data_IF_495693068757
#
_entry.id   IF_495693068757
#
_cell.length_a   1.000
_cell.length_b   1.000
_cell.length_c   1.000
_cell.angle_alpha   90.00
_cell.angle_beta   90.00
_cell.angle_gamma   90.00
#
_symmetry.space_group_name_H-M   'P 1'
#
loop_
_entity.id
_entity.type
_entity.pdbx_description
1 polymer ?
#
# COMPACT_ATOMS: atom_id res chain seq x y z
N UNK A 1 -6.50 3.72 -16.87
CA UNK A 1 -5.25 3.06 -16.12
C UNK A 1 -4.96 2.15 -16.86
N UNK A 2 -3.51 1.67 -17.38
CA UNK A 2 -3.27 0.51 -18.22
C UNK A 2 -2.90 -0.29 -17.01
N UNK A 3 -3.36 -1.62 -16.47
CA UNK A 3 -2.48 -2.46 -15.78
C UNK A 3 -1.44 -2.37 -15.59
N UNK A 4 -0.21 -2.22 -14.57
CA UNK A 4 0.77 -2.18 -14.23
C UNK A 4 1.15 -3.18 -12.98
N UNK A 5 2.01 -4.34 -12.92
CA UNK A 5 2.37 -5.51 -12.20
C UNK A 5 3.50 -4.20 -11.14
N UNK A 6 3.58 -4.43 -10.08
CA UNK A 6 4.17 -3.73 -9.01
C UNK A 6 5.55 -4.69 -8.95
N UNK A 7 6.26 -3.65 -9.20
CA UNK A 7 7.62 -4.38 -8.48
C UNK A 7 8.04 -4.64 -7.09
N UNK A 8 9.03 -5.15 -6.60
CA UNK A 8 9.54 -6.11 -5.45
C UNK A 8 9.37 -5.07 -4.35
N UNK A 9 10.11 -4.15 -4.87
CA UNK A 9 9.83 -2.88 -3.57
C UNK A 9 8.60 -1.89 -3.29
N UNK A 10 8.34 -2.10 -4.59
CA UNK A 10 6.74 -1.27 -4.51
C UNK A 10 5.63 -2.07 -3.77
N UNK A 11 5.97 -3.92 -3.73
CA UNK A 11 5.11 -4.72 -2.97
C UNK A 11 5.62 -4.32 -1.59
N UNK A 12 6.64 -4.48 -1.24
CA UNK A 12 7.35 -4.55 -0.15
C UNK A 12 6.93 -3.30 0.93
N UNK A 13 6.78 -2.29 0.38
CA UNK A 13 6.53 -0.71 0.71
C UNK A 13 4.88 -1.02 1.23
N UNK A 14 3.83 -1.35 -0.32
CA UNK A 14 2.46 -1.32 0.13
C UNK A 14 2.03 -1.96 0.86
N UNK A 15 2.83 -3.41 1.42
CA UNK A 15 2.48 -4.72 2.12
C UNK A 15 2.49 -4.10 3.81
N UNK A 16 4.30 -3.09 3.66
CA UNK A 16 3.92 -2.07 4.93
C UNK A 16 3.49 -0.80 5.29
N UNK A 17 2.97 -0.43 4.17
CA UNK A 17 1.58 0.46 4.76
C UNK A 17 0.27 0.27 4.91
N UNK A 18 -0.14 -1.38 4.60
CA UNK A 18 -1.23 -2.02 5.24
C UNK A 18 -0.72 -2.15 6.54
N UNK A 19 0.13 -2.27 7.33
CA UNK A 19 0.25 -2.99 8.45
C UNK A 19 0.05 -1.51 9.60
N UNK A 20 0.45 -0.07 9.18
CA UNK A 20 0.76 1.01 9.93
C UNK A 20 -0.45 1.88 9.16
N UNK A 21 -0.61 2.86 10.32
CA UNK A 21 -1.22 3.85 9.77
C UNK A 21 -0.69 5.62 8.91
N UNK A 22 0.18 5.44 9.19
CA UNK A 22 1.25 6.25 8.65
C UNK A 22 2.96 5.50 8.27
N UNK A 23 3.51 5.99 7.27
CA UNK A 23 4.72 5.40 7.83
C UNK A 23 5.82 6.52 6.88
N UNK A 24 6.66 7.21 7.74
CA UNK A 24 8.20 8.20 7.81
C UNK A 24 9.00 7.09 7.24
N UNK A 25 9.75 6.98 5.88
CA UNK A 25 10.67 6.29 5.55
C UNK A 25 11.83 7.00 6.81
N UNK A 26 12.09 7.95 6.76
CA UNK A 26 13.26 8.72 7.30
C UNK A 26 14.74 8.21 7.32
N UNK A 27 15.19 9.25 7.74
CA UNK A 27 17.34 8.80 7.27
C UNK A 27 17.47 7.23 7.76
N UNK A 28 17.04 6.55 8.13
CA UNK A 28 17.96 5.54 8.93
C UNK A 28 16.72 3.86 8.69
N UNK A 29 16.04 3.94 8.24
CA UNK A 29 14.94 2.42 8.37
C UNK A 29 15.27 1.65 7.08
N UNK A 30 15.99 0.68 7.08
CA UNK A 30 16.48 -0.34 5.77
C UNK A 30 14.80 -1.14 6.14
N UNK A 31 14.02 -0.64 5.19
CA UNK A 31 12.68 -0.81 5.17
C UNK A 31 12.29 -2.02 4.18
N UNK A 32 13.62 -2.29 2.79
CA UNK A 32 13.97 -2.92 2.13
C UNK A 32 12.99 -2.60 1.12
N UNK A 33 12.41 -1.11 0.91
CA UNK A 33 12.38 -0.07 0.46
C UNK A 33 12.83 0.70 0.19
N UNK A 34 12.88 1.90 -1.06
CA UNK A 34 13.40 3.29 -0.94
C UNK A 34 12.12 4.37 -1.05
N UNK A 35 12.68 5.84 -0.65
CA UNK A 35 11.60 6.66 -0.88
C UNK A 35 10.56 6.35 -2.32
N UNK A 36 11.32 6.02 -3.58
CA UNK A 36 10.79 6.04 -5.01
C UNK A 36 10.60 5.02 -5.15
N UNK A 37 9.73 4.06 -4.62
CA UNK A 37 8.93 2.97 -4.58
C UNK A 37 7.28 3.73 -3.65
N UNK A 38 7.56 4.45 -2.65
CA UNK A 38 6.34 4.93 -1.99
C UNK A 38 5.83 5.95 -3.41
N UNK A 39 6.52 7.00 -3.49
CA UNK A 39 6.49 7.81 -4.67
C UNK A 39 5.80 7.33 -5.99
N UNK A 40 6.48 5.84 -6.58
CA UNK A 40 6.09 5.29 -7.46
C UNK A 40 4.07 5.00 -6.89
N UNK A 41 3.96 4.52 -5.50
CA UNK A 41 2.55 3.86 -5.48
C UNK A 41 1.49 4.85 -5.59
N UNK A 42 2.26 6.20 -4.69
CA UNK A 42 1.16 7.15 -4.85
C UNK A 42 0.81 7.94 -6.21
N UNK A 43 1.37 7.41 -7.25
CA UNK A 43 1.65 7.77 -9.08
C UNK A 43 0.45 6.83 -9.06
N UNK A 44 0.00 5.86 -8.96
CA UNK A 44 -0.62 4.82 -9.29
C UNK A 44 -1.99 4.67 -8.61
N UNK A 45 -2.20 5.98 -7.32
CA UNK A 45 -3.06 6.27 -6.12
C UNK A 45 -3.07 5.02 -5.17
N UNK A 46 -2.38 4.22 -5.12
CA UNK A 46 -1.85 3.15 -4.19
C UNK A 46 -1.81 3.76 -2.84
N UNK A 47 -0.94 4.81 -2.95
CA UNK A 47 -0.58 5.31 -1.53
C UNK A 47 -1.00 7.10 -1.69
N UNK A 48 -0.84 7.52 -0.17
CA UNK A 48 -0.93 8.94 -0.54
C UNK A 48 0.21 9.39 0.15
N UNK A 49 0.52 10.77 0.30
CA UNK A 49 1.24 11.60 1.44
C UNK A 49 0.48 12.05 2.23
N UNK A 50 0.52 12.14 3.44
CA UNK A 50 0.14 12.72 4.88
C UNK A 50 0.30 14.25 4.69
N UNK A 51 -0.60 15.36 4.99
CA UNK A 51 -0.46 16.49 4.89
C UNK A 51 0.31 17.30 6.18
N UNK A 52 -0.53 16.53 7.07
CA UNK A 52 0.03 16.80 8.39
C UNK A 52 1.53 16.68 9.06
N UNK A 53 1.73 15.37 8.24
CA UNK A 53 3.32 15.14 8.61
C UNK A 53 4.28 14.68 7.22
N UNK A 54 5.07 15.97 6.93
CA UNK A 54 5.86 16.12 6.03
C UNK A 54 6.73 14.81 5.38
N UNK A 55 6.96 14.54 4.81
CA UNK A 55 7.34 12.59 4.54
C UNK A 55 7.11 11.32 5.23
N UNK A 56 5.57 11.26 5.77
CA UNK A 56 5.01 10.52 6.22
C UNK A 56 3.75 9.68 4.82
N UNK A 57 4.19 8.73 4.57
CA UNK A 57 2.88 8.18 3.66
C UNK A 57 1.88 7.29 3.98
N UNK A 58 0.32 6.88 3.90
CA UNK A 58 -0.11 6.24 4.36
C UNK A 58 -0.98 5.15 3.06
N UNK A 59 -1.33 4.50 3.23
CA UNK A 59 -1.91 3.61 2.37
C UNK A 59 -3.57 3.78 1.80
N UNK A 60 -3.90 4.01 0.34
CA UNK A 60 -5.46 4.61 0.47
C UNK A 60 -6.37 3.24 0.08
N UNK A 61 -7.79 3.99 0.04
CA UNK A 61 -8.60 2.58 -0.04
C UNK A 61 -8.13 1.48 -1.17
N UNK A 62 -7.52 2.54 -2.18
CA UNK A 62 -6.90 1.37 -3.83
C UNK A 62 -5.74 0.65 -3.30
N UNK A 63 -4.98 0.92 -2.33
CA UNK A 63 -3.80 0.49 -1.69
C UNK A 63 -4.32 -0.85 -1.15
N UNK A 64 -5.60 -1.08 -0.31
CA UNK A 64 -6.18 -1.92 0.35
C UNK A 64 -6.66 -3.20 -0.55
N UNK A 65 -7.54 -2.51 -1.68
CA UNK A 65 -8.11 -3.06 -2.79
C UNK A 65 -7.41 -4.04 -3.65
N UNK A 66 -5.73 -3.27 -3.99
CA UNK A 66 -4.52 -4.25 -4.69
C UNK A 66 -4.79 -5.08 -3.58
N UNK A 67 -4.22 -5.33 -2.26
CA UNK A 67 -3.64 -6.12 -1.38
C UNK A 67 -4.94 -7.31 -1.15
N UNK A 68 -5.77 -6.83 -0.64
CA UNK A 68 -6.92 -7.41 -0.20
C UNK A 68 -7.84 -7.74 -1.28
N UNK A 69 -8.15 -7.21 -2.51
CA UNK A 69 -9.39 -6.96 -3.15
C UNK A 69 -10.54 -6.31 -2.38
N UNK A 70 -10.42 -5.56 -1.24
CA UNK A 70 -11.70 -5.10 -0.79
C UNK A 70 -11.09 -3.28 0.07
N UNK A 71 -11.45 -2.77 0.32
CA UNK A 71 -11.69 -1.16 0.76
C UNK A 71 -10.83 -1.44 2.41
N UNK A 72 -10.71 -0.61 3.29
CA UNK A 72 -9.85 -0.62 4.26
C UNK A 72 -10.94 -1.01 5.27
N UNK A 73 -12.26 0.10 5.29
CA UNK A 73 -12.89 -0.19 5.48
C UNK A 73 -13.87 -1.67 6.13
N UNK A 74 -14.17 -2.13 4.37
CA UNK A 74 -14.63 -3.71 4.72
C UNK A 74 -13.55 -4.48 5.30
N UNK A 75 -12.17 -4.17 5.80
CA UNK A 75 -10.84 -5.07 6.24
C UNK A 75 -11.23 -5.07 7.33
N UNK A 76 -11.26 -3.81 7.83
CA UNK A 76 -11.15 -3.56 9.67
C UNK A 76 -12.52 -3.81 10.46
N UNK A 77 -13.32 -3.78 9.54
CA UNK A 77 -15.11 -4.42 9.71
C UNK A 77 -15.12 -5.68 9.65
N UNK A 78 -14.19 -6.71 9.36
CA UNK A 78 -13.67 -7.95 9.66
C UNK A 78 -13.26 -8.26 10.88
N UNK A 79 -14.11 -9.53 11.61
CA UNK A 79 -12.99 -10.25 12.78
C UNK A 79 -11.92 -10.65 11.97
N UNK A 80 -10.89 -10.18 13.33
CA UNK A 80 -9.50 -10.50 12.94
C UNK A 80 -9.18 -12.33 12.44
N UNK A 81 -9.86 -13.07 12.63
CA UNK A 81 -9.51 -14.74 12.04
C UNK A 81 -10.57 -14.59 10.93
N UNK A 82 -11.22 -13.89 10.49
CA UNK A 82 -11.70 -13.74 9.25
C UNK A 82 -11.01 -13.08 7.78
N UNK A 83 -9.93 -12.09 8.31
CA UNK A 83 -9.40 -11.40 7.68
C UNK A 83 -8.58 -12.11 6.31
N UNK A 84 -8.92 -11.81 5.09
CA UNK A 84 -8.35 -12.60 3.99
C UNK A 84 -6.66 -12.01 4.00
N UNK A 85 -5.93 -13.51 4.10
CA UNK A 85 -4.90 -13.45 3.92
C UNK A 85 -4.56 -12.66 2.37
N UNK A 86 -3.24 -11.53 2.31
CA UNK A 86 -2.75 -10.67 0.86
C UNK A 86 -2.90 -11.70 -0.37
N UNK A 87 -3.50 -11.35 -1.48
CA UNK A 87 -3.94 -12.06 -2.44
C UNK A 87 -3.04 -11.63 -3.15
N UNK A 88 -1.59 -11.38 -2.91
CA UNK A 88 -0.57 -11.18 -4.08
C UNK A 88 -0.63 -10.59 -4.82
N UNK A 89 -2.00 -10.23 -5.76
CA UNK A 89 -1.84 -10.26 -7.62
C UNK A 89 -0.80 -9.57 -7.86
N UNK A 90 -0.81 -7.88 -7.12
CA UNK A 90 0.75 -7.66 -7.29
C UNK A 90 0.13 -6.92 -8.77
N UNK A 91 -1.13 -6.84 -9.02
CA UNK A 91 -1.56 -5.33 -10.41
C UNK A 91 -2.15 -4.81 -10.13
N UNK A 92 -2.14 -3.74 -10.76
CA UNK A 92 -3.17 -2.64 -10.52
C UNK A 92 -3.38 -1.53 -11.93
N UNK A 93 -4.52 -1.71 -12.06
CA UNK A 93 -6.53 -2.04 -11.13
C UNK A 93 -6.15 -3.53 -11.59
N UNK A 94 -6.70 -4.29 -10.76
CA UNK A 94 -7.20 -5.59 -10.97
C UNK A 94 -8.00 -5.60 -12.10
N UNK A 95 -7.32 -6.87 -13.45
CA UNK A 95 -8.45 -7.04 -14.29
C UNK A 95 -7.74 -6.16 -15.48
N UNK A 96 -6.88 -5.86 -15.65
CA UNK A 96 -6.63 -4.93 -17.46
C UNK A 96 -5.28 -5.61 -17.71
#
# INVERSE_FOLDING_TARGET
MTARKLDAFERTALGRLAQVESLDPGAGTVLGFGRPALERLCALGLAARVADEPGSYAITSDGYRCIFGMTQAEYEALPLHHRPPPLRLWQWPPGA
#
